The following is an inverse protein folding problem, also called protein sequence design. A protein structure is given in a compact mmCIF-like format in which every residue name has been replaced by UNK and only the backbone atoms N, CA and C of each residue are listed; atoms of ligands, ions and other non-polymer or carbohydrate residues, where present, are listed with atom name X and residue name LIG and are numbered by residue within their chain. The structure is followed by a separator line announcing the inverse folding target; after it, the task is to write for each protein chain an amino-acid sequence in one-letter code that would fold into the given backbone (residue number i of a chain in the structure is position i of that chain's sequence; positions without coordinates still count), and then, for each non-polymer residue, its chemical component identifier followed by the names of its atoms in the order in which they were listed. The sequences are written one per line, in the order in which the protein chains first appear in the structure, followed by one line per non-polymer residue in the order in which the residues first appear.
data_IF_521987932147
#
_entry.id   IF_521987932147
#
_cell.length_a   1.000
_cell.length_b   1.000
_cell.length_c   1.000
_cell.angle_alpha   90.00
_cell.angle_beta   90.00
_cell.angle_gamma   90.00
#
_symmetry.space_group_name_H-M   'P 1'
#
loop_
_entity.id
_entity.type
_entity.pdbx_description
1 polymer ?
#
# COMPACT_ATOMS: atom_id res chain seq x y z
N UNK A 1 29.79 -47.18 -21.56
CA UNK A 1 29.85 -46.51 -20.28
C UNK A 1 29.03 -46.18 -19.76
N UNK A 2 28.98 -46.98 -18.63
CA UNK A 2 27.42 -46.98 -17.58
C UNK A 2 27.81 -45.49 -17.14
N UNK A 3 26.30 -45.11 -16.91
CA UNK A 3 26.44 -43.65 -15.75
C UNK A 3 26.43 -44.06 -14.45
N UNK A 4 27.26 -43.42 -13.96
CA UNK A 4 27.81 -43.59 -12.73
C UNK A 4 26.86 -42.76 -11.66
N UNK A 5 25.82 -43.76 -10.86
CA UNK A 5 24.51 -43.39 -10.36
C UNK A 5 25.16 -42.57 -9.04
N UNK A 6 25.97 -42.26 -8.68
CA UNK A 6 26.52 -41.58 -7.31
C UNK A 6 26.60 -40.26 -8.16
N UNK A 7 26.84 -39.95 -9.30
CA UNK A 7 26.65 -38.41 -10.11
C UNK A 7 25.49 -38.02 -10.14
N UNK A 8 24.24 -38.92 -10.41
CA UNK A 8 23.06 -38.13 -10.77
C UNK A 8 22.41 -38.34 -9.41
N UNK A 9 22.57 -38.73 -8.48
CA UNK A 9 22.48 -38.55 -6.95
C UNK A 9 22.80 -37.16 -6.63
N UNK A 10 23.88 -37.03 -6.60
CA UNK A 10 24.37 -35.55 -6.18
C UNK A 10 23.80 -34.58 -7.09
N UNK A 11 23.33 -34.36 -8.29
CA UNK A 11 22.61 -33.29 -9.02
C UNK A 11 21.74 -33.25 -9.23
N UNK A 12 20.65 -34.47 -8.30
CA UNK A 12 19.25 -34.72 -7.72
C UNK A 12 19.12 -33.71 -6.22
N UNK A 13 20.37 -33.63 -5.36
CA UNK A 13 20.01 -32.91 -4.57
C UNK A 13 20.66 -31.73 -4.61
N UNK A 14 21.31 -31.33 -5.86
CA UNK A 14 22.04 -30.05 -5.80
C UNK A 14 20.18 -29.19 -5.86
N UNK A 15 19.35 -29.60 -7.69
CA UNK A 15 18.97 -29.45 -7.66
C UNK A 15 17.65 -29.24 -6.90
N UNK A 16 17.32 -30.11 -5.91
CA UNK A 16 16.48 -29.83 -4.66
C UNK A 16 16.55 -28.51 -4.14
N UNK A 17 18.02 -28.38 -4.09
CA UNK A 17 18.56 -26.88 -2.73
C UNK A 17 18.15 -25.67 -3.41
N UNK A 18 18.21 -25.38 -4.98
CA UNK A 18 18.22 -24.26 -5.59
C UNK A 18 17.33 -23.37 -5.24
N UNK A 19 15.85 -23.05 -5.31
CA UNK A 19 14.76 -22.62 -5.11
C UNK A 19 14.10 -21.84 -4.09
N UNK A 20 14.81 -21.18 -3.20
CA UNK A 20 14.18 -20.41 -1.99
C UNK A 20 14.41 -18.99 -2.32
N UNK A 21 13.13 -18.35 -3.43
CA UNK A 21 13.20 -17.25 -3.57
C UNK A 21 13.14 -16.37 -1.70
N UNK A 22 14.07 -15.85 -1.82
CA UNK A 22 13.78 -14.72 -0.88
C UNK A 22 12.51 -13.69 -1.30
N UNK A 23 11.33 -14.22 -0.90
CA UNK A 23 10.58 -12.94 -1.36
C UNK A 23 10.89 -11.79 -0.08
N UNK A 24 11.86 -10.66 -0.63
CA UNK A 24 11.29 -9.61 0.31
C UNK A 24 10.04 -8.71 0.38
N UNK A 25 9.85 -8.30 1.71
CA UNK A 25 8.55 -7.73 1.42
C UNK A 25 8.65 -6.36 1.27
N UNK A 26 8.52 -5.64 -0.06
CA UNK A 26 9.28 -4.42 -0.38
C UNK A 26 7.94 -3.31 0.83
N UNK A 27 8.44 -2.96 1.51
CA UNK A 27 8.26 -1.59 2.27
C UNK A 27 7.54 -0.36 1.65
N UNK A 28 6.34 -0.17 1.50
CA UNK A 28 5.67 0.68 0.72
C UNK A 28 5.44 1.90 1.26
N UNK A 29 5.39 3.27 1.32
CA UNK A 29 5.11 4.60 2.01
C UNK A 29 4.01 5.22 1.23
N UNK A 30 3.90 5.71 1.41
CA UNK A 30 2.72 6.43 1.24
C UNK A 30 2.46 8.34 1.76
N UNK A 31 2.16 9.15 0.97
CA UNK A 31 2.39 10.93 1.61
C UNK A 31 0.81 11.11 0.87
N UNK A 32 -0.21 11.60 1.62
CA UNK A 32 -0.72 12.70 0.86
C UNK A 32 -0.65 13.60 0.66
N UNK A 33 -0.53 14.81 0.01
CA UNK A 33 -0.83 16.05 -0.42
C UNK A 33 -2.13 17.00 -0.42
N UNK A 34 -2.17 17.12 0.52
CA UNK A 34 -4.04 18.51 0.70
C UNK A 34 -3.94 19.18 -0.26
N UNK A 35 -2.83 19.68 -0.92
CA UNK A 35 -2.75 20.92 -1.27
C UNK A 35 -3.04 20.86 -2.92
N UNK A 36 -2.22 19.55 -3.62
CA UNK A 36 -2.37 19.00 -4.80
C UNK A 36 -3.33 18.03 -5.03
N UNK A 37 -4.08 18.03 -4.03
CA UNK A 37 -5.41 16.67 -4.09
C UNK A 37 -4.51 15.64 -4.33
N UNK A 38 -3.73 15.09 -3.75
CA UNK A 38 -2.92 13.26 -4.65
C UNK A 38 -2.46 12.98 -3.72
N UNK A 39 -1.80 11.55 -3.99
CA UNK A 39 -1.05 10.37 -3.00
C UNK A 39 0.00 10.25 -3.51
N UNK A 40 1.23 10.49 -3.18
CA UNK A 40 2.32 10.06 -3.80
C UNK A 40 3.14 8.31 -2.82
N UNK A 41 3.06 7.50 -3.63
CA UNK A 41 3.11 6.24 -3.18
C UNK A 41 4.80 5.98 -3.37
N UNK A 42 5.73 5.48 -2.70
CA UNK A 42 7.00 5.15 -3.05
C UNK A 42 7.31 4.15 -2.31
N UNK A 43 8.32 3.59 -2.37
CA UNK A 43 9.48 2.52 -2.08
C UNK A 43 10.40 3.20 -0.71
N UNK A 44 10.40 2.51 0.25
CA UNK A 44 10.77 2.87 1.41
C UNK A 44 12.16 2.11 1.27
N UNK A 45 12.25 1.31 1.13
CA UNK A 45 13.77 0.44 1.08
C UNK A 45 14.96 1.47 -0.52
N UNK A 46 14.02 1.54 -1.04
CA UNK A 46 14.88 2.20 -2.53
C UNK A 46 15.27 3.81 -2.63
N UNK A 47 14.50 4.26 -1.78
CA UNK A 47 13.77 5.89 -1.77
C UNK A 47 12.97 6.28 -3.36
N UNK A 48 12.38 5.50 -3.98
CA UNK A 48 11.91 5.50 -5.54
C UNK A 48 10.37 6.04 -5.26
N UNK A 49 9.73 6.69 -6.33
CA UNK A 49 8.36 7.02 -6.16
C UNK A 49 8.07 6.20 -7.33
N UNK A 50 7.27 5.09 -6.85
CA UNK A 50 6.33 4.11 -7.76
C UNK A 50 4.78 4.56 -8.31
N UNK A 51 4.61 5.98 -7.85
CA UNK A 51 3.81 6.77 -8.76
C UNK A 51 2.46 7.53 -8.18
N UNK A 52 1.83 8.48 -8.72
CA UNK A 52 1.29 9.38 -8.19
C UNK A 52 -0.12 9.35 -8.39
N UNK A 53 -1.00 9.49 -7.49
CA UNK A 53 -2.52 8.88 -6.95
C UNK A 53 -3.57 10.35 -7.39
N UNK A 54 -3.99 11.06 -7.86
CA UNK A 54 -4.75 11.86 -8.04
C UNK A 54 -6.16 11.96 -7.34
N UNK A 55 -6.40 12.72 -6.37
CA UNK A 55 -7.76 12.61 -5.81
C UNK A 55 -8.57 13.11 -6.47
N UNK A 56 -10.09 13.78 -6.35
CA UNK A 56 -10.94 14.69 -6.56
C UNK A 56 -10.31 15.96 -5.96
N UNK A 57 -11.08 17.17 -6.31
CA UNK A 57 -10.33 18.67 -5.87
C UNK A 57 -10.95 18.52 -4.96
N UNK A 58 -9.63 19.19 -3.91
CA UNK A 58 -10.26 19.50 -2.38
C UNK A 58 -9.82 18.27 -1.52
N UNK A 59 -10.25 17.16 -2.03
CA UNK A 59 -10.76 16.09 -1.06
C UNK A 59 -9.72 15.13 -0.53
N UNK A 60 -8.62 15.80 0.01
CA UNK A 60 -7.39 15.05 0.66
C UNK A 60 -7.10 15.72 1.87
N UNK A 61 -7.01 15.14 3.09
CA UNK A 61 -7.04 15.53 4.36
C UNK A 61 -5.34 15.10 5.04
N UNK A 62 -4.60 14.54 4.20
CA UNK A 62 -3.12 15.01 4.75
C UNK A 62 -3.47 13.11 5.73
N UNK A 63 -4.57 12.73 5.77
CA UNK A 63 -4.47 11.27 7.04
C UNK A 63 -4.41 10.03 5.69
N UNK A 64 -3.40 9.15 6.16
CA UNK A 64 -3.59 7.80 5.15
C UNK A 64 -3.45 6.56 6.43
N UNK A 65 -3.74 5.53 5.68
CA UNK A 65 -3.41 4.23 6.18
C UNK A 65 -2.69 3.08 5.37
N UNK A 66 -2.17 2.41 5.78
CA UNK A 66 -2.16 0.43 4.64
C UNK A 66 -2.13 -0.23 5.64
N UNK A 67 -2.66 -0.85 4.89
CA UNK A 67 -3.25 -1.85 5.47
C UNK A 67 -2.09 -3.00 5.94
N UNK A 68 -2.61 -4.03 6.78
CA UNK A 68 -0.96 -4.76 7.28
C UNK A 68 -0.30 -5.75 5.99
N UNK A 69 -1.06 -5.75 4.95
CA UNK A 69 -0.61 -6.64 4.06
C UNK A 69 0.30 -5.59 2.87
N UNK A 70 0.31 -4.44 2.79
CA UNK A 70 0.63 -3.35 1.80
C UNK A 70 -0.04 -3.35 0.69
N UNK A 71 -1.01 -4.05 0.44
CA UNK A 71 -1.91 -4.22 -0.57
C UNK A 71 -2.92 -2.86 -0.74
N UNK A 72 -2.90 -2.46 0.14
CA UNK A 72 -4.00 -1.24 0.33
C UNK A 72 -3.65 -0.21 0.43
N UNK A 73 -4.08 1.14 0.31
CA UNK A 73 -4.07 2.83 0.95
C UNK A 73 -4.92 3.18 1.32
N UNK A 74 -5.40 3.55 2.40
CA UNK A 74 -6.33 4.22 2.22
C UNK A 74 -6.46 6.11 2.76
N UNK A 75 -6.94 6.88 2.59
CA UNK A 75 -6.86 8.01 2.15
C UNK A 75 -8.05 8.66 2.69
N UNK A 76 -8.02 9.57 3.89
CA UNK A 76 -9.36 10.16 4.41
C UNK A 76 -9.38 11.07 3.68
N UNK A 77 -10.69 11.65 3.30
CA UNK A 77 -11.27 12.69 2.72
C UNK A 77 -12.23 13.54 3.08
N UNK A 78 -12.65 14.56 2.67
CA UNK A 78 -14.07 15.39 3.64
C UNK A 78 -15.02 14.78 3.41
N UNK A 79 -15.86 15.39 3.88
CA UNK A 79 -17.41 14.84 3.85
C UNK A 79 -17.29 13.48 4.31
N UNK A 80 -16.97 12.65 5.34
CA UNK A 80 -16.86 11.03 5.47
C UNK A 80 -16.17 10.14 4.09
N UNK A 81 -15.18 10.23 3.28
CA UNK A 81 -15.23 9.41 2.31
C UNK A 81 -13.75 9.03 2.86
N UNK A 82 -13.68 7.59 2.13
CA UNK A 82 -12.09 7.03 2.61
C UNK A 82 -11.98 7.08 1.16
N UNK A 83 -10.90 7.27 0.31
CA UNK A 83 -9.93 6.52 -1.00
C UNK A 83 -9.57 5.39 -0.66
N UNK A 84 -9.79 4.29 -1.37
CA UNK A 84 -8.99 3.01 -1.15
C UNK A 84 -8.10 3.34 -2.42
N UNK A 85 -6.55 3.35 -2.48
CA UNK A 85 -5.56 3.05 -3.62
C UNK A 85 -5.12 1.71 -3.10
N UNK A 86 -5.12 0.79 -4.93
CA UNK A 86 -4.88 0.02 -4.70
C UNK A 86 -3.06 -0.60 -5.24
N UNK A 87 -2.02 -1.08 -3.97
CA UNK A 87 -1.02 -0.93 -4.12
C UNK A 87 -0.19 -1.96 -4.50
N UNK A 88 -0.47 -2.97 -5.00
CA UNK A 88 -0.39 -4.00 -5.51
C UNK A 88 0.08 -3.90 -7.06
N UNK A 89 -0.55 -2.95 -7.81
CA UNK A 89 -0.41 -2.20 -9.19
C UNK A 89 0.68 -1.44 -9.13
N UNK A 90 1.49 -1.57 -10.26
CA UNK A 90 2.64 -0.65 -10.13
C UNK A 90 2.42 0.10 -11.96
N UNK A 91 1.51 1.63 -11.85
CA UNK A 91 1.85 2.30 -11.21
C UNK A 91 0.52 2.06 -10.37
N UNK A 92 0.38 2.53 -9.02
CA UNK A 92 -0.27 2.41 -8.09
C UNK A 92 -1.81 3.48 -8.70
N UNK A 93 -2.85 3.00 -8.29
CA UNK A 93 -4.27 3.54 -8.93
C UNK A 93 -5.40 3.49 -7.86
N UNK A 94 -6.36 4.06 -7.86
CA UNK A 94 -7.80 3.36 -7.19
C UNK A 94 -7.92 1.86 -7.26
N UNK A 95 -8.17 1.44 -5.82
CA UNK A 95 -8.91 0.17 -6.20
C UNK A 95 -10.22 0.16 -6.88
N UNK A 96 -10.32 -1.08 -7.36
CA UNK A 96 -11.87 -0.99 -8.31
C UNK A 96 -12.83 -1.43 -7.36
N UNK A 97 -13.76 -1.34 -8.52
CA UNK A 97 -15.12 -1.00 -7.37
C UNK A 97 -16.01 0.36 -6.26
N UNK A 98 -16.38 -0.06 -5.26
CA UNK A 98 -16.93 1.52 -4.88
C UNK A 98 -16.27 1.69 -4.13
N UNK A 99 -15.80 3.46 -4.37
CA UNK A 99 -14.38 3.94 -3.82
C UNK A 99 -14.73 5.75 -4.60
N UNK A 100 -15.12 5.92 -3.45
CA UNK A 100 -14.81 6.52 -2.03
C UNK A 100 -15.76 5.74 -1.45
N UNK A 101 -15.77 4.84 -0.29
CA UNK A 101 -16.56 4.50 0.51
C UNK A 101 -16.79 5.70 1.88
N UNK A 102 -17.91 5.77 1.88
CA UNK A 102 -18.56 6.45 2.45
C UNK A 102 -19.24 6.22 3.63
N UNK A 103 -18.75 6.54 5.16
CA UNK A 103 -19.29 6.97 6.79
C UNK A 103 -20.16 7.76 6.86
N UNK A 104 -21.37 7.10 7.21
CA UNK A 104 -22.71 7.92 7.20
C UNK A 104 -22.10 8.40 8.74
N UNK A 105 -22.48 9.71 9.42
CA UNK A 105 -22.19 9.89 10.36
C UNK A 105 -21.52 11.38 10.27
N UNK A 106 -20.42 11.48 9.60
CA UNK A 106 -19.37 12.65 9.62
C UNK A 106 -20.22 14.01 9.79
N UNK A 107 -20.72 14.73 10.72
CA UNK A 107 -21.10 15.93 10.18
C UNK A 107 -19.85 17.36 9.64
N UNK A 108 -20.46 18.21 8.72
CA UNK A 108 -19.60 18.75 8.22
C UNK A 108 -18.87 20.18 9.08
N UNK A 109 -18.78 19.92 10.15
CA UNK A 109 -18.78 20.76 11.18
C UNK A 109 -17.19 20.44 12.35
N UNK A 110 -16.49 19.45 11.39
CA UNK A 110 -15.20 19.28 11.98
C UNK A 110 -14.37 20.47 11.01
N UNK A 111 -14.14 21.37 10.53
CA UNK A 111 -13.60 22.13 9.84
C UNK A 111 -12.79 22.93 10.97
N UNK A 112 -13.17 23.56 11.89
CA UNK A 112 -12.39 24.62 13.10
C UNK A 112 -11.88 24.38 14.81
N UNK A 113 -11.55 22.67 14.75
CA UNK A 113 -11.20 22.40 15.87
C UNK A 113 -9.45 22.03 15.64
N UNK A 114 -8.74 22.14 15.48
CA UNK A 114 -6.68 21.96 16.38
C UNK A 114 -6.57 20.55 16.11
N UNK A 115 -5.84 20.24 15.58
CA UNK A 115 -5.17 18.65 14.98
C UNK A 115 -5.45 17.63 15.87
N UNK A 116 -6.95 17.35 15.40
CA UNK A 116 -7.09 15.38 15.96
C UNK A 116 -5.81 14.73 15.12
N UNK A 117 -4.94 14.54 15.88
CA UNK A 117 -4.20 13.16 15.93
C UNK A 117 -5.37 12.08 15.91
N UNK A 118 -5.17 10.87 14.78
CA UNK A 118 -5.72 10.09 14.55
C UNK A 118 -4.85 9.23 15.39
N UNK A 119 -4.93 9.54 16.71
CA UNK A 119 -4.80 8.48 17.97
C UNK A 119 -5.64 7.28 17.75
N UNK A 120 -5.74 6.66 16.67
CA UNK A 120 -6.40 5.15 16.88
C UNK A 120 -5.87 4.09 16.83
N UNK A 121 -5.71 3.77 18.57
CA UNK A 121 -4.74 2.02 18.50
C UNK A 121 -5.50 1.49 17.92
N UNK A 122 -5.21 0.60 16.53
CA UNK A 122 -5.49 -0.19 16.08
C UNK A 122 -4.45 -1.19 16.58
N UNK A 123 -5.02 -1.77 17.97
CA UNK A 123 -4.00 -3.15 18.63
C UNK A 123 -4.85 -4.33 18.44
N UNK A 124 -4.23 -5.27 17.22
CA UNK A 124 -4.14 -6.65 18.12
C UNK A 124 -3.01 -7.12 17.60
#
# INVERSE_FOLDING_TARGET
MKPNHIFAFFLGVVLLFSFTAIVDAQTIGMVANMYDSSVTVFDTDTDTVLGVVALPEGEATGDIVIDSYGARGFVAGWGGKIFVVDLSQTPPRFADGVNPIFTPGSPRRFIHALPQRFSGCFKC
#
